data_IF_575112570570
#
_entry.id   IF_575112570570
#
_cell.length_a   1.000
_cell.length_b   1.000
_cell.length_c   1.000
_cell.angle_alpha   90.00
_cell.angle_beta   90.00
_cell.angle_gamma   90.00
#
_symmetry.space_group_name_H-M   'P 1'
#
loop_
_entity.id
_entity.type
_entity.pdbx_description
1 polymer ?
#
# COMPACT_ATOMS: atom_id res chain seq x y z
N UNK A 1 1.66 21.89 16.27
CA UNK A 1 2.65 21.19 15.28
C UNK A 1 2.71 22.50 14.51
N UNK A 2 4.02 21.62 13.81
CA UNK A 2 4.96 22.67 12.81
C UNK A 2 4.05 22.83 11.81
N UNK A 3 3.76 24.07 11.16
CA UNK A 3 3.59 24.32 9.50
C UNK A 3 1.75 23.53 9.76
N UNK A 4 0.71 24.08 10.66
CA UNK A 4 -0.32 24.02 10.55
C UNK A 4 -1.30 24.68 9.38
N UNK A 5 -0.77 25.59 9.76
CA UNK A 5 -1.53 26.23 8.23
C UNK A 5 -0.84 26.38 7.11
N UNK A 6 -0.09 25.67 6.78
CA UNK A 6 0.84 25.72 5.27
C UNK A 6 -0.14 23.79 5.15
N UNK A 7 -0.35 23.51 5.86
CA UNK A 7 -0.62 21.74 5.91
C UNK A 7 -2.52 21.77 5.84
N UNK A 8 -3.35 22.98 6.50
CA UNK A 8 -4.46 22.92 6.60
C UNK A 8 -5.74 22.02 5.35
N UNK A 9 -5.20 22.39 4.04
CA UNK A 9 -5.61 21.65 3.68
C UNK A 9 -5.77 20.03 2.75
N UNK A 10 -4.78 19.79 3.36
CA UNK A 10 -4.59 18.13 2.94
C UNK A 10 -4.80 17.77 4.74
N UNK A 11 -4.72 18.39 5.73
CA UNK A 11 -5.45 18.03 6.97
C UNK A 11 -6.70 17.48 7.04
N UNK A 12 -7.50 18.64 6.82
CA UNK A 12 -9.10 18.46 5.79
C UNK A 12 -9.24 17.58 5.57
N UNK A 13 -8.98 17.35 4.19
CA UNK A 13 -8.95 16.23 3.04
C UNK A 13 -8.71 14.77 3.89
N UNK A 14 -7.41 14.36 4.38
CA UNK A 14 -7.35 13.62 5.67
C UNK A 14 -8.13 13.68 6.27
N UNK A 15 -8.97 14.11 7.05
CA UNK A 15 -9.97 13.63 8.50
C UNK A 15 -11.56 13.71 7.42
N UNK A 16 -11.83 14.14 6.46
CA UNK A 16 -12.86 14.05 5.61
C UNK A 16 -12.93 12.62 5.32
N UNK A 17 -12.13 11.77 5.19
CA UNK A 17 -12.15 10.86 4.47
C UNK A 17 -12.23 9.75 5.65
N UNK A 18 -12.03 9.89 7.06
CA UNK A 18 -12.35 9.29 8.22
C UNK A 18 -11.84 7.67 8.20
N UNK A 19 -10.83 7.68 7.61
CA UNK A 19 -10.25 6.48 7.82
C UNK A 19 -9.61 5.62 8.70
N UNK A 20 -9.59 6.06 9.80
CA UNK A 20 -9.39 5.30 11.41
C UNK A 20 -10.59 5.05 11.56
N UNK A 21 -12.16 5.75 11.56
CA UNK A 21 -13.24 5.08 11.63
C UNK A 21 -13.89 3.89 11.11
N UNK A 22 -13.66 4.10 9.60
CA UNK A 22 -13.44 3.22 8.50
C UNK A 22 -12.89 1.41 8.84
N UNK A 23 -11.81 1.95 9.44
CA UNK A 23 -10.77 0.81 9.83
C UNK A 23 -12.05 0.16 11.11
N UNK A 24 -12.18 1.22 12.24
CA UNK A 24 -12.86 0.81 13.54
C UNK A 24 -13.89 -0.05 12.94
N UNK A 25 -14.84 0.12 12.13
CA UNK A 25 -16.27 -0.15 11.74
C UNK A 25 -16.32 -1.68 11.09
N UNK A 26 -15.07 -1.56 10.53
CA UNK A 26 -14.90 -2.88 9.95
C UNK A 26 -14.34 -4.35 10.51
N UNK A 27 -13.04 -3.67 11.40
CA UNK A 27 -12.74 -4.84 12.95
C UNK A 27 -13.82 -4.90 13.67
N UNK A 28 -15.05 -4.44 14.25
CA UNK A 28 -16.31 -4.44 14.87
C UNK A 28 -16.76 -5.13 14.14
N UNK A 29 -17.42 -5.12 13.12
CA UNK A 29 -18.46 -6.02 11.83
C UNK A 29 -17.49 -7.34 12.08
N UNK A 30 -16.00 -7.77 11.59
CA UNK A 30 -15.66 -8.56 11.18
C UNK A 30 -15.77 -9.34 12.72
N UNK A 31 -15.45 -9.12 13.78
CA UNK A 31 -14.99 -9.61 15.06
C UNK A 31 -16.52 -10.00 15.28
N UNK A 32 -17.93 -9.42 15.16
CA UNK A 32 -19.38 -10.10 15.40
C UNK A 32 -19.45 -11.32 14.30
N UNK A 33 -18.48 -11.22 13.03
CA UNK A 33 -19.37 -12.10 12.59
C UNK A 33 -18.18 -13.74 12.63
N UNK A 34 -17.01 -13.23 13.53
CA UNK A 34 -15.90 -14.09 13.00
C UNK A 34 -14.81 -14.16 12.22
N UNK A 35 -14.98 -13.41 11.31
CA UNK A 35 -13.94 -12.66 10.34
C UNK A 35 -12.90 -12.33 11.00
N UNK A 36 -11.77 -12.36 10.16
CA UNK A 36 -10.38 -11.44 10.44
C UNK A 36 -9.99 -9.89 9.46
N UNK A 37 -9.25 -9.48 10.08
CA UNK A 37 -8.99 -8.10 9.62
C UNK A 37 -7.29 -8.18 9.54
N UNK A 38 -6.62 -8.22 8.27
CA UNK A 38 -5.39 -8.13 8.33
C UNK A 38 -4.86 -6.74 7.53
N UNK A 39 -4.56 -5.57 8.79
CA UNK A 39 -4.12 -4.58 7.53
C UNK A 39 -2.61 -4.40 7.09
N UNK A 40 -2.39 -4.08 5.90
CA UNK A 40 -1.15 -4.03 5.36
C UNK A 40 -0.54 -2.51 4.86
N UNK A 41 0.77 -2.56 5.20
CA UNK A 41 1.53 -1.57 5.04
C UNK A 41 0.60 -0.66 3.50
N UNK A 42 0.27 0.33 3.47
CA UNK A 42 -0.49 0.86 1.82
C UNK A 42 0.75 1.50 0.94
N UNK A 43 2.04 1.74 1.24
CA UNK A 43 2.80 2.11 0.56
C UNK A 43 3.58 1.09 -1.16
N UNK A 44 3.42 1.84 -2.00
CA UNK A 44 3.67 1.83 -3.09
C UNK A 44 2.81 0.22 -3.95
N UNK A 45 1.51 0.16 -3.08
CA UNK A 45 0.49 -0.52 -3.99
C UNK A 45 0.03 -0.50 -5.19
N UNK A 46 -0.08 0.89 -5.31
CA UNK A 46 -0.45 1.27 -7.15
C UNK A 46 0.61 1.83 -8.26
N UNK A 47 2.08 1.03 -7.54
CA UNK A 47 3.19 1.30 -7.67
C UNK A 47 3.78 0.59 -8.35
N UNK A 48 3.68 -0.90 -8.28
CA UNK A 48 4.32 -1.86 -8.10
C UNK A 48 3.76 -2.86 -8.81
N UNK A 49 4.10 -3.13 -10.06
CA UNK A 49 3.63 -3.88 -11.47
C UNK A 49 3.21 -5.50 -10.75
N UNK A 50 1.89 -5.74 -10.73
CA UNK A 50 1.19 -7.32 -10.16
C UNK A 50 2.16 -8.73 -11.68
N UNK A 51 2.57 -8.07 -12.19
CA UNK A 51 2.84 -9.09 -13.58
C UNK A 51 4.48 -9.48 -13.13
N UNK A 52 5.34 -8.03 -12.70
CA UNK A 52 6.97 -8.42 -12.92
C UNK A 52 7.30 -7.87 -11.65
N UNK A 53 6.77 -7.22 -11.16
CA UNK A 53 7.40 -6.73 -9.76
C UNK A 53 7.87 -5.51 -9.50
N UNK A 54 8.40 -4.94 -11.26
CA UNK A 54 8.40 -3.94 -11.26
C UNK A 54 7.72 -2.67 -10.38
N UNK A 55 8.88 -1.98 -9.37
CA UNK A 55 7.98 -0.80 -8.85
C UNK A 55 8.46 0.62 -9.13
N UNK A 56 7.55 1.12 -9.83
CA UNK A 56 7.77 3.31 -10.34
C UNK A 56 6.84 3.73 -10.22
N UNK A 57 7.09 5.30 -9.84
CA UNK A 57 5.80 6.18 -9.95
C UNK A 57 5.77 6.33 -11.61
N UNK A 58 6.80 5.76 -12.45
CA UNK A 58 6.57 6.19 -13.48
C UNK A 58 5.04 5.62 -14.38
N UNK A 59 5.34 4.44 -13.57
CA UNK A 59 4.06 3.15 -13.98
C UNK A 59 2.52 3.56 -13.50
N UNK A 60 2.57 5.02 -12.74
CA UNK A 60 1.02 5.24 -12.45
C UNK A 60 1.02 6.98 -13.08
N UNK A 61 0.62 7.25 -14.26
CA UNK A 61 0.87 8.60 -15.16
C UNK A 61 -0.38 9.56 -14.41
N UNK A 62 -1.36 8.77 -14.34
CA UNK A 62 -2.54 9.23 -13.72
C UNK A 62 -3.12 8.67 -12.14
N UNK A 63 -3.88 9.49 -12.01
CA UNK A 63 -4.94 8.59 -10.62
C UNK A 63 -5.61 7.72 -11.25
N UNK A 64 -5.95 7.52 -12.22
CA UNK A 64 -6.75 5.88 -13.15
C UNK A 64 -5.96 5.23 -13.63
N UNK A 65 -5.03 5.67 -14.23
CA UNK A 65 -4.34 4.77 -14.99
C UNK A 65 -2.90 3.97 -14.75
N UNK A 66 -2.41 3.29 -14.79
CA UNK A 66 -1.25 1.76 -14.45
C UNK A 66 -0.61 1.50 -15.78
N UNK A 67 0.60 1.67 -16.07
CA UNK A 67 1.37 1.01 -17.19
C UNK A 67 2.63 0.66 -16.78
N UNK A 68 3.06 -0.67 -16.71
CA UNK A 68 4.06 -0.90 -16.56
C UNK A 68 4.73 -0.49 -17.82
N UNK A 69 6.34 0.25 -16.81
CA UNK A 69 7.59 0.70 -17.44
C UNK A 69 7.96 -0.55 -17.96
N UNK A 70 8.23 -1.76 -17.53
CA UNK A 70 8.97 -3.26 -18.03
C UNK A 70 8.59 -4.26 -18.30
N UNK A 71 7.28 -4.23 -18.30
CA UNK A 71 6.46 -5.45 -18.67
C UNK A 71 5.19 -4.77 -19.94
N UNK A 72 5.06 -3.89 -20.09
CA UNK A 72 3.84 -3.36 -20.81
C UNK A 72 2.28 -4.17 -20.12
N UNK A 73 2.50 -4.38 -19.06
CA UNK A 73 1.18 -4.75 -18.35
C UNK A 73 0.27 -3.15 -18.26
N UNK A 74 -0.49 -3.16 -18.39
CA UNK A 74 -1.41 -2.03 -17.94
C UNK A 74 -3.01 -2.47 -17.68
N UNK A 75 -3.20 -1.61 -16.21
CA UNK A 75 -4.73 -1.95 -16.10
C UNK A 75 -5.03 -0.69 -15.40
N UNK A 76 -6.64 -0.34 -14.27
CA UNK A 76 -6.81 0.48 -13.56
C UNK A 76 -5.72 0.55 -12.46
N UNK A 77 -5.44 1.65 -11.84
CA UNK A 77 -4.35 1.84 -10.64
C UNK A 77 -5.17 1.52 -9.51
N UNK A 78 -6.14 1.44 -9.39
CA UNK A 78 -7.02 0.70 -7.68
C UNK A 78 -7.15 -0.76 -8.58
N UNK A 79 -7.30 -1.39 -8.88
CA UNK A 79 -7.19 -2.99 -9.47
C UNK A 79 -5.68 -3.00 -9.12
N UNK A 80 -4.90 -2.53 -9.85
CA UNK A 80 -3.26 -2.62 -8.97
C UNK A 80 -3.29 -3.17 -7.83
N UNK A 81 -3.55 -1.76 -6.78
CA UNK A 81 -3.60 -1.47 -5.85
C UNK A 81 -3.98 -2.68 -4.68
N UNK A 82 -5.39 -3.14 -5.62
CA UNK A 82 -6.12 -4.14 -4.55
C UNK A 82 -5.50 -5.45 -4.87
N UNK A 83 -5.08 -5.91 -6.08
CA UNK A 83 -4.39 -7.09 -6.38
C UNK A 83 -2.84 -7.18 -5.35
N UNK A 84 -2.29 -6.56 -5.21
CA UNK A 84 -1.16 -6.13 -4.14
C UNK A 84 -1.33 -6.03 -2.57
N UNK A 85 -2.60 -5.57 -2.24
CA UNK A 85 -3.10 -5.19 -1.16
C UNK A 85 -3.74 -6.63 -0.53
N UNK A 86 -3.84 -7.81 -1.39
CA UNK A 86 -4.30 -9.02 -1.42
C UNK A 86 -2.99 -9.83 -0.76
N UNK A 87 -1.98 -9.91 -2.27
CA UNK A 87 -0.98 -10.44 -2.08
C UNK A 87 -0.14 -10.30 -0.54
N UNK A 88 -0.28 -8.76 -0.65
CA UNK A 88 0.47 -8.62 0.84
C UNK A 88 0.02 -9.42 2.37
N UNK A 89 -1.34 -8.97 2.00
CA UNK A 89 -2.90 -9.49 3.24
C UNK A 89 -2.44 -11.47 3.48
N UNK A 90 -2.26 -11.70 2.33
CA UNK A 90 -2.02 -13.10 2.39
C UNK A 90 -0.70 -13.90 2.78
N UNK A 91 0.35 -12.88 2.72
CA UNK A 91 1.30 -13.32 3.04
C UNK A 91 1.27 -13.14 4.34
N UNK A 92 1.31 -11.93 4.37
CA UNK A 92 1.45 -11.60 6.48
C UNK A 92 0.78 -12.54 6.89
N UNK A 93 -0.61 -12.92 6.70
CA UNK A 93 -1.82 -14.14 7.52
C UNK A 93 -0.54 -15.65 7.74
N UNK A 94 -0.02 -15.46 6.65
CA UNK A 94 0.42 -16.71 6.17
C UNK A 94 2.18 -16.84 7.25
N UNK A 95 2.57 -15.55 7.80
CA UNK A 95 3.78 -15.65 8.66
C UNK A 95 2.99 -15.93 9.93
N UNK A 96 2.27 -14.83 10.32
CA UNK A 96 1.67 -14.79 11.23
C UNK A 96 1.10 -16.20 12.24
N UNK A 97 0.38 -17.12 11.08
CA UNK A 97 -0.08 -18.64 11.36
C UNK A 97 1.14 -19.75 12.21
N UNK A 98 2.65 -19.21 10.94
CA UNK A 98 3.66 -20.24 10.70
C UNK A 98 4.61 -19.82 12.35
N UNK A 99 4.38 -18.67 12.61
CA UNK A 99 5.06 -18.03 13.67
C UNK A 99 6.43 -17.33 13.27
N UNK A 100 6.85 -16.84 11.97
CA UNK A 100 7.94 -16.40 10.85
C UNK A 100 7.67 -14.90 11.13
N UNK A 101 8.92 -14.26 11.45
CA UNK A 101 9.16 -12.61 11.42
C UNK A 101 8.94 -12.43 10.24
N UNK A 102 8.09 -11.43 9.47
CA UNK A 102 8.71 -10.67 8.62
C UNK A 102 9.71 -9.49 9.14
N UNK A 103 10.84 -9.71 8.11
CA UNK A 103 12.10 -8.87 8.44
C UNK A 103 11.07 -7.26 8.21
N UNK A 104 11.73 -6.12 8.33
CA UNK A 104 11.11 -4.59 8.98
C UNK A 104 11.45 -4.42 7.05
N UNK A 105 10.30 -4.15 7.14
CA UNK A 105 10.70 -3.21 5.26
C UNK A 105 11.76 -2.49 5.24
N UNK A 106 12.96 -2.80 4.60
CA UNK A 106 14.26 -1.90 4.61
C UNK A 106 13.75 -0.48 4.38
N UNK A 107 13.78 0.51 5.71
CA UNK A 107 13.26 2.06 5.66
C UNK A 107 14.39 2.47 4.41
N UNK A 108 13.41 3.37 3.94
CA UNK A 108 14.49 4.26 2.62
C UNK A 108 15.44 4.92 3.54
N UNK A 109 16.52 4.15 3.32
CA UNK A 109 18.06 5.06 3.26
C UNK A 109 18.08 6.26 2.65
N UNK A 110 17.87 7.08 2.59
CA UNK A 110 18.70 8.35 1.35
C UNK A 110 19.87 7.34 1.29
N UNK A 111 20.35 6.73 0.47
CA UNK A 111 21.73 6.57 -0.36
C UNK A 111 21.62 7.54 -1.40
N UNK A 112 22.35 8.84 -1.60
CA UNK A 112 22.95 8.90 -2.53
C UNK A 112 23.84 8.02 -3.93
N UNK A 113 22.65 6.88 -4.09
CA UNK A 113 23.41 6.40 -5.52
C UNK A 113 22.42 5.72 -6.23
N UNK A 114 22.38 5.70 -7.49
CA UNK A 114 21.03 5.46 -8.29
C UNK A 114 21.09 4.40 -8.70
N UNK A 115 20.39 3.33 -7.90
CA UNK A 115 19.65 2.09 -8.33
C UNK A 115 18.54 1.63 -7.29
N UNK A 116 17.43 2.04 -7.25
CA UNK A 116 16.67 1.55 -6.62
C UNK A 116 16.19 -0.03 -7.15
N UNK A 117 16.62 -0.91 -6.11
CA UNK A 117 16.18 -2.27 -6.32
C UNK A 117 15.12 -1.98 -4.81
N UNK A 118 14.06 -2.49 -5.37
CA UNK A 118 12.88 -2.98 -4.59
C UNK A 118 12.57 -4.43 -4.30
N UNK A 119 12.95 -5.35 -3.34
CA UNK A 119 12.88 -6.49 -3.24
C UNK A 119 10.87 -7.13 -3.25
N UNK A 120 11.07 -8.25 -3.63
CA UNK A 120 9.75 -8.64 -4.14
C UNK A 120 8.36 -8.22 -2.34
#
# INVERSE_FOLDING_TARGET
GRNVRAKSGLNKAILDQGWFEFRRQLEYKLAWTGGWLVAVPPHYTSQTCPGCGHCSKASRPTQAAFACVQCSFEEHADVVGAINVLRAGHAQFACEVSGAVRPPAAGTHRSDSGTAQCLP
#
